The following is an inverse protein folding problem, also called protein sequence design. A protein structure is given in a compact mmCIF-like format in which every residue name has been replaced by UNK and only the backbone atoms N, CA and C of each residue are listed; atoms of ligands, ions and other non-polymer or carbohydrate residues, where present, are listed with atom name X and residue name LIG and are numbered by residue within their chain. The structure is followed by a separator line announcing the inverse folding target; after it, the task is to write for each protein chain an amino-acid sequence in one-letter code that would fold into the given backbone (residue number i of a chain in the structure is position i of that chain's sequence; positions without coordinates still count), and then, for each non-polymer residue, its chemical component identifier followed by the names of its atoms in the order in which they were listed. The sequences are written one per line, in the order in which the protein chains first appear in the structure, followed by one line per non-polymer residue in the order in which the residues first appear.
data_IF_026947852803
#
_entry.id   IF_026947852803
#
_cell.length_a   1.000
_cell.length_b   1.000
_cell.length_c   1.000
_cell.angle_alpha   90.00
_cell.angle_beta   90.00
_cell.angle_gamma   90.00
#
_symmetry.space_group_name_H-M   'P 1'
#
loop_
_entity.id
_entity.type
_entity.pdbx_description
1 polymer ?
#
# COMPACT_ATOMS: atom_id res chain seq x y z
N UNK A 1 -12.08 14.61 7.89
CA UNK A 1 -12.46 12.94 8.02
C UNK A 1 -11.42 12.34 7.36
N UNK A 2 -10.85 11.22 8.78
CA UNK A 2 -9.29 10.56 8.57
C UNK A 2 -9.75 9.55 7.21
N UNK A 3 -9.40 9.55 6.51
CA UNK A 3 -9.20 8.62 5.48
C UNK A 3 -9.47 7.02 5.74
N UNK A 4 -9.26 6.61 6.72
CA UNK A 4 -9.74 5.39 7.70
C UNK A 4 -11.04 5.29 7.74
N UNK A 5 -11.96 6.48 7.61
CA UNK A 5 -13.02 6.10 7.89
C UNK A 5 -13.45 5.68 6.47
N UNK A 6 -12.91 5.94 5.47
CA UNK A 6 -13.29 5.12 4.74
C UNK A 6 -12.85 3.81 4.50
N UNK A 7 -12.30 3.29 4.85
CA UNK A 7 -11.46 1.72 4.87
C UNK A 7 -13.20 0.84 6.01
N UNK A 8 -13.39 1.80 6.77
CA UNK A 8 -14.39 1.32 7.49
C UNK A 8 -16.25 1.30 7.05
N UNK A 9 -16.41 2.28 5.94
CA UNK A 9 -17.40 1.94 5.12
C UNK A 9 -17.92 0.35 4.62
N UNK A 10 -18.89 0.19 4.97
CA UNK A 10 -19.85 -1.17 3.93
C UNK A 10 -21.06 -0.94 3.56
N UNK A 11 -20.96 -1.25 1.99
CA UNK A 11 -20.00 -1.76 1.68
C UNK A 11 -19.09 -0.91 0.98
N UNK A 12 -17.92 -2.00 1.12
CA UNK A 12 -16.77 -0.92 0.58
C UNK A 12 -16.48 -1.44 -0.85
N UNK A 13 -16.91 -0.15 -1.61
CA UNK A 13 -16.66 -0.72 -3.43
C UNK A 13 -15.18 0.23 -3.76
N UNK A 14 -15.05 -0.09 -4.99
CA UNK A 14 -14.12 0.39 -5.79
C UNK A 14 -13.97 1.62 -6.03
N UNK A 15 -14.92 2.45 -6.01
CA UNK A 15 -15.09 3.67 -5.95
C UNK A 15 -14.21 4.73 -4.77
N UNK A 16 -14.06 3.64 -3.49
CA UNK A 16 -13.37 3.78 -2.00
C UNK A 16 -11.89 3.92 -2.20
N UNK A 17 -11.53 2.59 -3.30
CA UNK A 17 -10.44 3.00 -3.47
C UNK A 17 -9.90 4.17 -4.55
N UNK A 18 -10.67 4.35 -5.46
CA UNK A 18 -10.15 6.31 -6.14
C UNK A 18 -9.78 6.90 -5.13
N UNK A 19 -10.74 6.85 -4.37
CA UNK A 19 -10.86 8.46 -3.27
C UNK A 19 -9.50 8.12 -2.33
N UNK A 20 -9.07 6.68 -1.94
CA UNK A 20 -7.87 6.67 -1.31
C UNK A 20 -7.00 6.89 -2.27
N UNK A 21 -6.46 6.50 -3.54
CA UNK A 21 -5.40 6.75 -4.11
C UNK A 21 -5.34 7.97 -4.54
N UNK A 22 -6.64 8.68 -4.84
CA UNK A 22 -6.23 10.61 -5.16
C UNK A 22 -5.99 11.07 -4.11
N UNK A 23 -6.73 10.84 -2.52
CA UNK A 23 -6.15 11.18 -1.64
C UNK A 23 -4.49 11.23 -1.14
N UNK A 24 -3.69 10.01 -1.24
CA UNK A 24 -2.77 9.62 -1.28
C UNK A 24 -2.18 10.18 -2.48
N UNK A 25 -2.32 10.28 -3.65
CA UNK A 25 -1.41 11.16 -4.73
C UNK A 25 -1.27 12.73 -4.44
N UNK A 26 -2.88 13.26 -3.83
CA UNK A 26 -2.64 14.50 -3.66
C UNK A 26 -1.58 14.95 -2.41
N UNK A 27 -1.39 13.95 -1.18
CA UNK A 27 -0.58 14.15 -0.15
C UNK A 27 0.36 14.11 -0.15
N UNK A 28 0.52 13.08 -1.32
CA UNK A 28 1.88 11.82 -1.29
C UNK A 28 2.67 12.32 -2.42
N UNK A 29 2.37 13.47 -2.79
CA UNK A 29 3.51 13.79 -4.29
C UNK A 29 3.12 12.99 -5.42
N UNK A 30 1.92 12.31 -5.74
CA UNK A 30 1.57 11.03 -6.92
C UNK A 30 2.33 10.35 -6.55
N UNK A 31 2.24 9.58 -5.57
CA UNK A 31 2.54 7.93 -4.74
C UNK A 31 2.16 7.34 -5.31
N UNK A 32 0.68 7.07 -5.30
CA UNK A 32 0.38 6.02 -6.45
C UNK A 32 1.14 5.68 -8.02
N UNK A 33 0.66 7.08 -8.43
CA UNK A 33 1.88 6.65 -9.77
C UNK A 33 2.99 6.56 -9.57
N UNK A 34 3.76 7.11 -8.90
CA UNK A 34 5.43 6.87 -9.03
C UNK A 34 5.34 5.30 -8.39
N UNK A 35 4.78 4.60 -7.70
CA UNK A 35 4.84 3.32 -7.03
C UNK A 35 4.57 2.58 -8.42
N UNK A 36 3.10 3.03 -9.11
CA UNK A 36 2.86 2.14 -10.45
C UNK A 36 4.12 2.24 -11.67
N UNK A 37 4.53 3.48 -11.74
CA UNK A 37 5.76 4.09 -12.94
C UNK A 37 7.03 3.23 -12.54
N UNK A 38 7.33 2.91 -11.24
CA UNK A 38 8.71 2.65 -10.82
C UNK A 38 8.70 0.92 -10.76
N UNK A 39 7.55 0.25 -10.07
CA UNK A 39 6.94 -1.19 -10.13
C UNK A 39 6.10 -1.83 -11.17
N UNK A 40 6.36 -1.31 -12.26
CA UNK A 40 5.38 -2.06 -13.33
C UNK A 40 4.66 -3.15 -13.68
N UNK A 41 6.04 -4.24 -12.39
CA UNK A 41 4.92 -5.76 -11.98
C UNK A 41 3.86 -5.78 -10.83
N UNK A 42 3.94 -4.66 -10.46
CA UNK A 42 2.49 -4.55 -9.34
C UNK A 42 1.67 -4.74 -9.70
N UNK A 43 0.48 -5.72 -9.29
CA UNK A 43 -1.39 -5.28 -9.37
C UNK A 43 -1.74 -3.94 -8.65
N UNK A 44 -3.26 -4.00 -9.41
CA UNK A 44 -3.68 -2.90 -8.09
C UNK A 44 -4.12 -3.57 -6.81
N UNK A 45 -4.20 -4.51 -6.68
CA UNK A 45 -4.21 -4.90 -5.41
C UNK A 45 -2.34 -5.00 -4.59
N UNK A 46 -1.83 -5.13 -5.33
CA UNK A 46 -0.60 -5.35 -4.76
C UNK A 46 -0.28 -3.58 -3.97
N UNK A 47 -0.75 -2.98 -4.89
CA UNK A 47 -0.73 -1.50 -4.89
C UNK A 47 -1.79 -0.93 -3.67
N UNK A 48 -3.06 -1.42 -3.47
CA UNK A 48 -3.44 -1.74 -2.52
C UNK A 48 -3.19 -2.07 -0.88
N UNK A 49 -2.69 -3.36 -1.24
CA UNK A 49 -1.67 -3.77 -0.31
C UNK A 49 -0.77 -2.83 0.76
N UNK A 50 -0.04 -2.10 -0.38
CA UNK A 50 0.84 -1.08 -0.13
C UNK A 50 0.46 0.00 0.94
N UNK A 51 -0.50 0.29 0.26
CA UNK A 51 -1.60 1.61 0.48
C UNK A 51 -2.05 1.31 1.84
N UNK A 52 -2.88 0.06 2.37
CA UNK A 52 -3.17 -0.50 3.73
C UNK A 52 -2.17 -0.14 4.91
N UNK A 53 -0.89 -1.03 4.03
CA UNK A 53 0.08 -0.58 5.37
C UNK A 53 0.60 0.89 5.56
N UNK A 54 0.47 1.74 4.23
CA UNK A 54 1.21 2.80 4.64
C UNK A 54 0.50 3.52 5.10
N UNK A 55 -0.86 3.71 5.66
CA UNK A 55 -1.90 3.64 6.52
C UNK A 55 -1.84 3.03 7.79
N UNK A 56 -1.22 2.61 8.08
CA UNK A 56 -0.90 1.64 9.39
C UNK A 56 -1.85 0.95 10.06
N UNK A 57 -2.41 -0.02 8.84
CA UNK A 57 -3.37 -1.13 8.91
C UNK A 57 -2.53 -1.80 9.81
N UNK A 58 -2.96 -2.67 10.52
CA UNK A 58 -2.08 -4.08 10.95
C UNK A 58 -2.17 -4.94 10.24
N UNK A 59 -1.26 -5.68 9.99
CA UNK A 59 -1.26 -7.19 9.50
C UNK A 59 -2.81 -7.77 9.73
N UNK A 60 -3.39 -7.65 10.90
CA UNK A 60 -4.73 -8.60 11.20
C UNK A 60 -5.54 -7.74 10.45
N UNK A 61 -5.96 -6.21 10.41
CA UNK A 61 -6.56 -5.08 9.44
C UNK A 61 -6.53 -5.94 7.72
N UNK A 62 -5.45 -5.74 7.67
CA UNK A 62 -4.75 -5.90 5.53
C UNK A 62 -5.48 -7.06 5.80
N UNK A 63 -5.27 -8.79 6.21
CA UNK A 63 -5.55 -9.60 6.29
C UNK A 63 -7.24 -9.44 6.15
N UNK A 64 -8.10 -9.51 7.23
CA UNK A 64 -9.45 -9.13 6.98
C UNK A 64 -9.83 -8.29 5.93
N UNK A 65 -9.10 -7.34 5.53
CA UNK A 65 -9.64 -6.47 4.58
C UNK A 65 -10.01 -7.34 3.07
N UNK A 66 -8.63 -7.85 2.71
CA UNK A 66 -8.55 -9.02 1.54
C UNK A 66 -9.38 -10.20 2.07
N UNK A 67 -9.83 -10.71 3.23
CA UNK A 67 -10.77 -11.71 3.69
C UNK A 67 -9.65 -12.95 3.38
N UNK A 68 -8.04 -12.57 4.00
CA UNK A 68 -7.19 -13.93 3.64
C UNK A 68 -6.73 -14.34 5.33
N UNK A 69 -6.13 -14.91 5.49
CA UNK A 69 -5.59 -15.86 6.85
C UNK A 69 -4.26 -14.29 7.16
N UNK A 70 -3.82 -14.25 8.02
CA UNK A 70 -2.52 -13.36 8.23
C UNK A 70 -1.53 -13.73 8.16
N UNK A 71 -1.25 -14.88 8.21
CA UNK A 71 -0.10 -15.56 7.57
C UNK A 71 -0.13 -15.64 5.89
N UNK A 72 -1.14 -15.96 5.34
CA UNK A 72 -0.79 -15.68 3.91
C UNK A 72 -0.21 -13.89 3.39
N UNK A 73 -0.38 -13.09 4.18
CA UNK A 73 -0.01 -11.73 4.29
C UNK A 73 1.62 -11.93 4.17
N UNK A 74 2.32 -12.57 4.89
CA UNK A 74 3.89 -13.25 4.60
C UNK A 74 4.54 -13.92 2.94
N UNK A 75 3.14 -14.25 2.67
CA UNK A 75 3.57 -14.85 0.90
C UNK A 75 3.30 -14.03 0.09
N UNK A 76 2.29 -12.94 0.01
CA UNK A 76 1.73 -11.60 -0.50
C UNK A 76 3.23 -10.39 -0.42
N UNK A 77 3.62 -10.75 1.24
CA UNK A 77 4.86 -9.94 0.98
C UNK A 77 6.18 -10.16 0.31
N UNK A 78 6.72 -11.55 0.34
CA UNK A 78 7.53 -11.88 -0.47
C UNK A 78 7.04 -11.38 -2.14
N UNK A 79 6.03 -12.24 -2.48
CA UNK A 79 5.61 -11.85 -3.67
C UNK A 79 6.13 -10.58 -4.01
N UNK A 80 5.28 -9.53 -3.23
CA UNK A 80 6.01 -7.76 -3.75
C UNK A 80 7.49 -7.73 -3.55
N UNK A 81 8.16 -7.99 -2.39
CA UNK A 81 9.31 -7.82 -2.24
C UNK A 81 10.33 -8.67 -3.95
N UNK A 82 9.62 -9.93 -4.87
CA UNK A 82 10.30 -10.27 -5.77
C UNK A 82 9.75 -9.27 -6.83
N UNK A 83 8.70 -8.76 -7.17
CA UNK A 83 7.81 -7.45 -7.92
C UNK A 83 9.00 -6.37 -7.73
N UNK A 84 9.24 -5.99 -6.66
CA UNK A 84 10.30 -4.64 -6.70
C UNK A 84 11.27 -5.11 -6.80
N UNK A 85 11.97 -6.09 -6.69
CA UNK A 85 13.17 -6.53 -7.10
C UNK A 85 14.15 -6.13 -5.41
N UNK A 86 13.39 -6.26 -4.53
CA UNK A 86 14.17 -6.04 -3.54
C UNK A 86 14.92 -7.68 -2.73
N UNK A 87 15.59 -7.16 -1.49
CA UNK A 87 16.31 -8.47 -0.79
C UNK A 87 15.62 -9.22 0.26
N UNK A 88 15.62 -10.25 -0.03
CA UNK A 88 14.77 -11.00 1.33
C UNK A 88 14.31 -10.59 2.65
N UNK A 89 16.15 -10.35 2.90
CA UNK A 89 16.29 -9.83 4.24
C UNK A 89 15.61 -8.40 4.58
N UNK A 90 14.75 -7.56 3.56
CA UNK A 90 14.33 -6.46 3.57
C UNK A 90 12.88 -6.54 4.38
N UNK A 91 12.70 -5.86 5.12
CA UNK A 91 11.59 -5.68 5.64
C UNK A 91 10.84 -4.44 4.94
N UNK A 92 9.94 -5.30 4.15
CA UNK A 92 8.88 -4.58 3.05
C UNK A 92 8.30 -3.04 3.63
N UNK A 93 8.15 -2.93 4.72
CA UNK A 93 7.26 -1.81 5.38
C UNK A 93 8.41 -1.13 5.85
N UNK A 94 9.04 -0.88 6.09
CA UNK A 94 10.36 -0.10 6.44
C UNK A 94 10.92 0.73 4.62
N UNK A 95 11.05 -0.30 3.65
CA UNK A 95 11.26 0.20 2.58
C UNK A 95 10.01 1.37 1.73
N UNK A 96 8.74 1.00 2.12
CA UNK A 96 7.86 1.20 1.54
C UNK A 96 7.39 3.00 2.75
N UNK A 97 8.17 2.67 4.02
CA UNK A 97 8.43 4.12 4.73
C UNK A 97 8.95 5.09 4.04
N UNK A 98 10.02 4.41 3.12
CA UNK A 98 11.27 5.15 3.51
C UNK A 98 10.76 5.92 1.50
N UNK A 99 10.41 4.81 0.77
CA UNK A 99 10.03 5.36 -0.16
C UNK A 99 9.16 6.26 -0.33
N UNK A 100 8.26 7.06 0.57
CA UNK A 100 7.76 7.90 1.18
C UNK A 100 8.23 9.25 2.05
N UNK A 101 9.18 8.86 2.72
CA UNK A 101 10.32 9.66 3.16
C UNK A 101 11.19 10.55 2.46
N UNK A 102 11.35 9.98 1.36
CA UNK A 102 12.61 10.23 0.07
C UNK A 102 12.42 11.71 -0.61
N UNK A 103 11.85 11.96 -0.37
CA UNK A 103 10.38 13.50 -0.74
C UNK A 103 10.31 14.53 -0.26
N UNK A 104 10.72 14.30 0.97
CA UNK A 104 10.58 15.74 1.91
C UNK A 104 11.90 16.76 2.15
N UNK A 105 13.19 15.88 0.89
CA UNK A 105 13.66 17.06 0.54
C UNK A 105 14.36 17.68 -0.78
N UNK A 106 13.40 17.66 -1.19
CA UNK A 106 13.44 18.08 -3.05
C UNK A 106 12.17 19.34 -3.11
N UNK A 107 12.21 19.99 -2.08
CA UNK A 107 11.43 21.38 -2.45
C UNK A 107 12.68 22.87 -1.98
#
# INVERSE_FOLDING_TARGET
MEIKELLRRKPFVENDWIKIEEFINNTQNQFVHRLAYNFPKLTQEDIHVILLMRLNLTNNEIANFFNIQPLSLNTKRYRLKKKMGLDKDLLIREYIDELFTQESESA
#
